data_IF_176516584702
#
_entry.id   IF_176516584702
#
_cell.length_a   1.000
_cell.length_b   1.000
_cell.length_c   1.000
_cell.angle_alpha   90.00
_cell.angle_beta   90.00
_cell.angle_gamma   90.00
#
_symmetry.space_group_name_H-M   'P 1'
#
loop_
_entity.id
_entity.type
_entity.pdbx_description
1 polymer ?
#
# COMPACT_ATOMS: atom_id res chain seq x y z
N UNK A 1 -21.80 2.32 4.99
CA UNK A 1 -20.40 1.96 4.52
C UNK A 1 -19.99 3.10 4.78
N UNK A 2 -18.98 2.91 5.70
CA UNK A 2 -18.11 3.74 6.19
C UNK A 2 -16.71 3.82 5.61
N UNK A 3 -16.16 3.90 4.91
CA UNK A 3 -14.93 4.34 4.02
C UNK A 3 -14.36 4.48 4.95
N UNK A 4 -13.59 3.17 5.51
CA UNK A 4 -12.54 2.95 7.00
C UNK A 4 -11.39 4.43 7.05
N UNK A 5 -11.00 4.68 5.57
CA UNK A 5 -9.78 5.43 5.17
C UNK A 5 -10.04 6.64 5.85
N UNK A 6 -11.25 7.43 6.54
CA UNK A 6 -11.80 8.48 7.10
C UNK A 6 -11.41 8.06 8.18
N UNK A 7 -11.34 7.00 9.04
CA UNK A 7 -11.14 7.28 10.51
C UNK A 7 -9.68 7.01 10.75
N UNK A 8 -9.02 6.88 9.92
CA UNK A 8 -7.07 6.74 9.88
C UNK A 8 -6.82 8.57 10.14
N UNK A 9 -7.13 9.05 9.54
CA UNK A 9 -6.64 10.58 9.43
C UNK A 9 -5.85 11.19 8.68
N UNK A 10 -5.59 10.18 7.59
CA UNK A 10 -5.38 10.56 6.30
C UNK A 10 -6.26 11.21 5.61
N UNK A 11 -5.53 12.06 4.46
CA UNK A 11 -6.16 12.77 3.28
C UNK A 11 -6.27 12.08 2.26
N UNK A 12 -7.67 11.64 1.79
CA UNK A 12 -7.65 10.98 0.53
C UNK A 12 -7.38 11.71 -0.83
N UNK A 13 -6.01 11.13 -1.48
CA UNK A 13 -5.49 11.33 -2.38
C UNK A 13 -6.23 11.06 -3.74
N UNK A 14 -6.42 11.12 -4.80
CA UNK A 14 -6.62 10.85 -5.76
C UNK A 14 -5.64 11.15 -7.73
N UNK A 15 -4.53 9.72 -7.99
CA UNK A 15 -3.67 10.02 -8.72
C UNK A 15 -4.64 10.12 -10.09
N UNK A 16 -4.10 10.81 -11.46
CA UNK A 16 -4.72 10.66 -12.16
C UNK A 16 -4.76 9.18 -13.02
N UNK A 17 -4.35 8.07 -12.39
CA UNK A 17 -4.69 6.88 -12.64
C UNK A 17 -6.52 6.27 -12.26
N UNK A 18 -6.88 7.06 -11.39
CA UNK A 18 -7.93 6.72 -10.47
C UNK A 18 -7.47 6.08 -9.50
N UNK A 19 -6.20 5.31 -8.76
CA UNK A 19 -5.87 4.73 -7.82
C UNK A 19 -6.20 6.10 -6.38
N UNK A 20 -6.56 5.76 -5.90
CA UNK A 20 -6.45 6.32 -4.24
C UNK A 20 -5.95 6.02 -3.25
N UNK A 21 -5.03 7.04 -2.39
CA UNK A 21 -4.24 6.70 -1.79
C UNK A 21 -4.49 7.67 -0.40
N UNK A 22 -3.79 7.35 0.68
CA UNK A 22 -4.27 8.16 2.01
C UNK A 22 -2.37 8.11 2.76
N UNK A 23 -1.58 9.45 3.02
CA UNK A 23 -0.27 8.95 4.51
C UNK A 23 -1.04 9.47 5.09
N UNK A 24 -1.02 7.96 6.06
CA UNK A 24 -1.62 8.34 7.35
C UNK A 24 -0.31 8.43 8.54
N UNK A 25 0.72 7.75 7.91
CA UNK A 25 1.72 8.50 8.79
C UNK A 25 3.32 8.87 8.18
N UNK A 26 3.98 10.38 7.79
CA UNK A 26 4.88 9.97 6.76
C UNK A 26 5.87 9.78 7.19
N UNK A 27 7.05 8.53 6.66
CA UNK A 27 8.41 8.34 6.34
C UNK A 27 9.05 9.84 6.12
N UNK A 28 10.04 9.57 7.33
CA UNK A 28 11.19 10.15 7.60
C UNK A 28 12.67 10.13 6.51
N UNK A 29 12.15 8.59 5.96
CA UNK A 29 13.67 8.22 4.88
C UNK A 29 13.38 8.64 3.59
N UNK A 30 14.06 8.43 2.56
CA UNK A 30 14.40 8.52 1.41
C UNK A 30 13.37 8.00 0.69
N UNK A 31 13.31 8.60 -0.48
CA UNK A 31 11.47 8.13 -0.93
C UNK A 31 12.08 7.08 -1.98
N UNK A 32 11.06 6.25 -2.22
CA UNK A 32 10.95 4.88 -2.64
C UNK A 32 11.30 5.14 -4.12
N UNK A 33 12.21 4.49 -5.02
CA UNK A 33 12.47 5.07 -6.35
C UNK A 33 12.33 3.50 -6.98
N UNK A 34 11.55 3.80 -8.34
CA UNK A 34 11.84 2.33 -9.77
C UNK A 34 13.30 2.21 -9.73
N UNK A 35 13.34 0.65 -9.65
CA UNK A 35 14.87 0.21 -9.93
C UNK A 35 15.05 -0.26 -8.25
N UNK A 36 14.94 -0.26 -7.68
CA UNK A 36 15.72 -0.49 -6.16
C UNK A 36 14.46 -1.52 -5.58
N UNK A 37 15.26 -2.21 -4.91
CA UNK A 37 14.20 -3.38 -3.95
C UNK A 37 14.21 -2.76 -2.74
N UNK A 38 12.52 -2.63 -2.21
CA UNK A 38 11.87 -3.00 -1.26
C UNK A 38 11.47 -3.41 -0.78
N UNK A 39 11.28 -3.66 0.97
CA UNK A 39 10.77 -4.43 2.00
C UNK A 39 9.91 -4.13 2.26
N UNK A 40 8.14 -4.54 2.37
CA UNK A 40 7.07 -3.61 2.95
C UNK A 40 6.66 -5.01 3.76
N UNK A 41 5.58 -4.07 4.87
CA UNK A 41 4.63 -4.88 5.69
C UNK A 41 2.99 -4.32 4.52
N UNK A 42 2.13 -5.30 4.62
CA UNK A 42 0.93 -4.76 4.23
C UNK A 42 -0.23 -6.11 4.37
N UNK A 43 -1.15 -5.35 4.74
CA UNK A 43 -2.96 -5.84 4.86
C UNK A 43 -3.62 -5.64 3.76
N UNK A 44 -4.27 -6.53 3.00
CA UNK A 44 -4.87 -6.28 2.15
C UNK A 44 -6.50 -6.77 2.40
N UNK A 45 -7.78 -6.05 2.08
CA UNK A 45 -8.95 -6.17 2.36
C UNK A 45 -9.61 -6.48 1.12
N UNK A 46 -10.88 -7.16 0.87
CA UNK A 46 -11.73 -6.64 -0.20
C UNK A 46 -12.97 -5.48 0.25
N UNK A 47 -13.76 -4.95 -0.65
CA UNK A 47 -14.55 -4.00 0.07
C UNK A 47 -15.62 -4.51 0.50
N UNK A 48 -15.69 -5.71 0.72
CA UNK A 48 -16.65 -6.21 2.07
C UNK A 48 -16.43 -6.38 2.87
N UNK A 49 -14.55 -5.94 3.13
CA UNK A 49 -14.25 -6.18 4.37
C UNK A 49 -13.44 -7.34 4.85
N UNK A 50 -13.35 -8.25 4.21
CA UNK A 50 -12.83 -9.61 4.74
C UNK A 50 -11.51 -9.33 3.84
N UNK A 51 -10.36 -9.73 4.83
CA UNK A 51 -9.40 -9.76 5.07
C UNK A 51 -8.34 -10.80 3.38
N UNK A 52 -8.16 -10.68 2.60
CA UNK A 52 -7.37 -11.45 1.41
C UNK A 52 -6.04 -11.97 1.92
N UNK A 53 -5.21 -11.55 2.07
CA UNK A 53 -4.51 -11.49 2.40
C UNK A 53 -3.70 -10.44 3.99
N UNK A 54 -2.13 -10.88 4.15
CA UNK A 54 -1.17 -10.26 5.21
C UNK A 54 -0.05 -10.71 5.44
N UNK A 55 1.12 -9.78 5.12
CA UNK A 55 2.53 -9.94 5.47
C UNK A 55 2.58 -10.17 6.81
N UNK A 56 2.18 -9.42 7.89
CA UNK A 56 2.14 -9.89 8.92
C UNK A 56 1.39 -10.54 9.88
N UNK A 57 -0.02 -11.42 9.24
CA UNK A 57 -0.20 -12.64 9.85
C UNK A 57 0.82 -13.70 9.47
N UNK A 58 1.61 -13.89 8.48
CA UNK A 58 2.73 -14.65 7.69
C UNK A 58 3.60 -14.19 8.70
N UNK A 59 4.23 -12.97 9.37
CA UNK A 59 5.63 -12.82 10.13
C UNK A 59 6.68 -12.76 8.99
N UNK A 60 6.43 -12.58 8.12
CA UNK A 60 7.60 -12.36 6.90
C UNK A 60 7.20 -11.36 6.07
N UNK A 61 8.03 -10.40 6.09
CA UNK A 61 7.25 -9.25 4.79
C UNK A 61 7.68 -8.79 3.78
N UNK A 62 7.02 -8.71 2.60
CA UNK A 62 7.19 -9.23 0.99
C UNK A 62 8.48 -8.00 0.63
N UNK A 63 9.25 -8.56 -0.46
CA UNK A 63 10.15 -8.12 -1.09
C UNK A 63 9.71 -8.00 -2.28
N UNK A 64 9.78 -6.87 -2.99
CA UNK A 64 9.78 -6.78 -4.95
C UNK A 64 11.03 -5.65 -5.05
N UNK A 65 11.19 -5.63 -6.20
CA UNK A 65 11.54 -4.91 -7.28
C UNK A 65 10.61 -3.53 -7.56
N UNK A 66 10.70 -2.56 -7.57
CA UNK A 66 10.17 -1.34 -7.54
C UNK A 66 10.07 -1.01 -8.70
N UNK A 67 8.61 -0.83 -9.56
CA UNK A 67 8.79 -0.18 -11.16
C UNK A 67 9.16 -1.37 -12.42
N UNK A 68 9.58 -2.73 -11.80
CA UNK A 68 9.28 -3.90 -12.14
C UNK A 68 8.46 -5.28 -12.97
N UNK A 69 7.36 -4.22 -12.56
CA UNK A 69 6.04 -5.24 -12.82
C UNK A 69 6.20 -6.46 -11.96
N UNK A 70 6.57 -6.33 -10.73
CA UNK A 70 6.83 -7.59 -10.15
C UNK A 70 5.57 -7.83 -9.47
N UNK A 71 4.58 -6.26 -9.13
CA UNK A 71 3.02 -6.63 -8.25
C UNK A 71 1.83 -5.92 -9.46
N UNK A 72 0.96 -5.89 -9.33
CA UNK A 72 0.29 -5.03 -9.18
C UNK A 72 0.07 -3.57 -9.78
N UNK A 73 -0.33 -3.55 -10.61
CA UNK A 73 -0.25 -1.50 -11.28
C UNK A 73 -0.49 -0.54 -10.09
N UNK A 74 -1.25 -0.67 -9.32
CA UNK A 74 -0.90 0.25 -8.40
C UNK A 74 -0.33 -0.15 -7.37
N UNK A 75 0.94 -0.53 -7.06
CA UNK A 75 1.41 -1.05 -6.46
C UNK A 75 2.79 -0.59 -6.71
N UNK A 76 3.11 -0.57 -8.24
CA UNK A 76 4.41 -0.94 -9.08
C UNK A 76 4.98 0.46 -9.50
#
# INVERSE_FOLDING_TARGET
MSDDFSESGGELQTAPSGLQYAELQPGEGAEATAGQQVTVHYTGWLTDGRKFDSSRDRGDPFRFGLGAGQVIRGWD
#
